data_IF_273355666781
#
_entry.id   IF_273355666781
#
_cell.length_a   1.000
_cell.length_b   1.000
_cell.length_c   1.000
_cell.angle_alpha   90.00
_cell.angle_beta   90.00
_cell.angle_gamma   90.00
#
_symmetry.space_group_name_H-M   'P 1'
#
loop_
_entity.id
_entity.type
_entity.pdbx_description
1 polymer ?
#
# COMPACT_ATOMS: atom_id res chain seq x y z
N UNK A 1 6.49 1.29 1.28
CA UNK A 1 6.51 0.38 0.26
C UNK A 1 5.61 -1.11 0.08
N UNK A 2 5.45 -0.84 -0.98
CA UNK A 2 3.82 -1.87 -1.38
C UNK A 2 4.48 -2.78 -2.25
N UNK A 3 2.91 -3.81 -2.82
CA UNK A 3 2.81 -4.56 -3.32
C UNK A 3 1.81 -4.13 -4.81
N UNK A 4 2.02 -4.20 -5.87
CA UNK A 4 0.96 -3.99 -7.05
C UNK A 4 0.77 -5.45 -7.65
N UNK A 5 -0.35 -5.62 -8.13
CA UNK A 5 -1.14 -6.79 -8.57
C UNK A 5 -0.46 -6.22 -10.73
N UNK A 6 0.24 -7.09 -11.14
CA UNK A 6 0.57 -7.31 -12.12
C UNK A 6 0.29 -8.78 -13.14
N UNK A 7 -0.79 -8.84 -13.70
CA UNK A 7 -1.57 -9.86 -14.08
C UNK A 7 -1.37 -11.20 -13.36
N UNK A 8 -0.31 -12.43 -13.65
CA UNK A 8 -0.74 -13.15 -12.44
C UNK A 8 0.36 -13.16 -11.50
N UNK A 9 1.14 -12.22 -11.31
CA UNK A 9 2.26 -11.65 -10.34
C UNK A 9 1.74 -10.42 -9.45
N UNK A 10 2.80 -10.62 -8.74
CA UNK A 10 2.38 -9.43 -8.01
C UNK A 10 3.49 -8.63 -7.88
N UNK A 11 3.76 -7.51 -8.40
CA UNK A 11 5.37 -6.80 -8.33
C UNK A 11 5.70 -6.51 -6.61
N UNK A 12 6.49 -6.67 -6.15
CA UNK A 12 6.82 -6.09 -4.72
C UNK A 12 8.01 -4.53 -5.17
N UNK A 13 7.58 -3.38 -4.11
CA UNK A 13 8.37 -2.44 -4.41
C UNK A 13 9.35 -2.33 -2.93
N UNK A 14 10.36 -2.18 -2.99
CA UNK A 14 11.34 -2.26 -1.38
C UNK A 14 11.56 -0.67 -1.19
N UNK A 15 12.04 -0.97 0.25
CA UNK A 15 12.83 0.43 0.21
C UNK A 15 14.07 0.97 -0.10
N UNK A 16 14.94 -0.34 -0.37
CA UNK A 16 15.87 -0.21 -1.36
C UNK A 16 16.05 0.26 -2.43
N UNK A 17 14.65 -0.19 -3.23
CA UNK A 17 14.43 0.45 -5.07
C UNK A 17 14.52 -0.81 -5.49
N UNK A 18 14.71 -2.21 -4.57
CA UNK A 18 14.53 -2.99 -5.62
C UNK A 18 13.36 -3.57 -5.94
N UNK A 19 12.93 -4.24 -7.25
CA UNK A 19 11.36 -4.64 -7.68
C UNK A 19 11.34 -6.05 -8.12
N UNK A 20 10.66 -7.18 -7.20
CA UNK A 20 10.31 -8.42 -7.08
C UNK A 20 9.29 -8.89 -7.98
N UNK A 21 9.48 -9.91 -8.38
CA UNK A 21 7.74 -10.35 -8.88
C UNK A 21 8.00 -11.75 -8.43
N UNK A 22 6.44 -12.18 -7.73
CA UNK A 22 6.33 -13.18 -7.22
C UNK A 22 4.86 -13.30 -7.70
N UNK A 23 5.08 -15.12 -8.06
CA UNK A 23 3.65 -15.51 -8.60
C UNK A 23 2.72 -16.05 -7.84
N UNK A 24 1.75 -14.82 -7.48
CA UNK A 24 0.59 -15.50 -6.33
C UNK A 24 -0.61 -14.38 -6.83
N UNK A 25 -1.26 -14.87 -6.11
CA UNK A 25 -2.69 -13.57 -5.73
C UNK A 25 -2.49 -12.75 -4.48
N UNK A 26 -2.68 -11.19 -5.44
CA UNK A 26 -3.14 -9.70 -4.31
C UNK A 26 -3.52 -10.20 -3.11
N UNK A 27 -4.49 -10.64 -3.36
CA UNK A 27 -5.58 -11.31 -2.14
C UNK A 27 -5.04 -12.24 -1.23
N UNK A 28 -4.41 -13.49 -1.36
CA UNK A 28 -3.89 -14.24 -0.53
C UNK A 28 -2.20 -13.51 0.51
N UNK A 29 -2.02 -12.99 -0.41
CA UNK A 29 -0.73 -12.07 0.22
C UNK A 29 -1.43 -10.49 1.26
N UNK A 30 -2.63 -10.33 1.07
CA UNK A 30 -3.53 -8.53 1.69
C UNK A 30 -3.73 -9.64 3.09
N UNK A 31 -4.43 -11.08 2.98
CA UNK A 31 -4.40 -11.57 4.34
C UNK A 31 -3.53 -12.21 5.34
N UNK A 32 -1.99 -12.98 4.61
CA UNK A 32 -0.89 -13.22 5.19
C UNK A 32 -0.20 -12.26 5.63
N UNK A 33 -0.39 -11.11 5.31
CA UNK A 33 0.88 -9.99 5.31
C UNK A 33 -0.01 -8.35 6.51
N UNK A 34 -1.32 -8.82 6.72
CA UNK A 34 -2.24 -8.23 7.30
C UNK A 34 -1.26 -8.07 8.92
N UNK A 35 -1.19 -9.13 9.04
CA UNK A 35 -0.67 -9.16 10.45
C UNK A 35 1.19 -8.43 11.13
N UNK A 36 1.52 -8.14 9.43
CA UNK A 36 2.65 -7.60 9.51
C UNK A 36 2.54 -5.99 8.97
N UNK A 37 1.50 -5.45 9.31
CA UNK A 37 0.93 -4.38 9.01
C UNK A 37 0.69 -3.80 8.04
N UNK A 38 0.48 -4.98 6.53
CA UNK A 38 0.04 -4.39 5.13
C UNK A 38 -1.17 -4.03 5.12
N UNK A 39 -1.97 -3.10 4.42
CA UNK A 39 -3.09 -2.85 4.16
C UNK A 39 -3.74 -2.77 2.64
N UNK A 40 -4.82 -3.12 2.24
CA UNK A 40 -5.61 -3.28 0.96
C UNK A 40 -5.87 -1.76 1.15
N UNK A 41 -5.23 -1.19 -0.07
CA UNK A 41 -5.67 0.33 -0.05
C UNK A 41 -6.39 0.20 -1.49
N UNK A 42 -6.13 -0.51 -2.46
CA UNK A 42 -6.72 -0.81 -4.10
C UNK A 42 -6.44 -2.19 -4.45
N UNK A 43 -8.03 -2.09 -5.00
CA UNK A 43 -8.17 -3.69 -5.82
C UNK A 43 -6.63 -4.09 -6.39
N UNK A 44 -5.59 -3.25 -6.55
CA UNK A 44 -4.54 -3.65 -7.29
C UNK A 44 -3.17 -3.70 -6.01
N UNK A 45 -3.42 -2.73 -4.73
CA UNK A 45 -2.51 -2.39 -4.43
C UNK A 45 -2.54 -2.80 -2.73
N UNK A 46 -1.39 -3.25 -2.55
CA UNK A 46 -1.16 -3.52 -1.10
C UNK A 46 -0.02 -2.31 -0.54
N UNK A 47 -0.24 -1.77 1.20
CA UNK A 47 0.26 -0.92 1.57
C UNK A 47 1.02 -1.45 2.71
N UNK A 48 2.36 -1.21 3.19
CA UNK A 48 2.94 -1.39 4.29
C UNK A 48 2.41 0.01 5.03
N UNK A 49 1.34 -0.12 6.02
CA UNK A 49 1.25 1.26 6.86
C UNK A 49 2.36 1.58 7.38
N UNK A 50 3.94 0.97 7.63
CA UNK A 50 4.36 1.74 8.90
C UNK A 50 5.46 2.58 7.53
N UNK A 51 4.89 2.32 6.27
CA UNK A 51 6.08 2.76 5.69
C UNK A 51 5.65 4.28 5.02
N UNK A 52 3.45 4.38 4.96
CA UNK A 52 3.60 5.52 4.68
C UNK A 52 3.81 6.89 5.40
N UNK A 53 4.20 7.72 4.34
CA UNK A 53 4.73 9.37 5.00
C UNK A 53 3.64 10.19 4.97
N UNK A 54 2.54 10.23 4.22
CA UNK A 54 1.72 11.25 4.40
C UNK A 54 0.62 10.54 3.52
N UNK A 55 -0.85 10.95 4.54
CA UNK A 55 -2.12 10.57 3.76
C UNK A 55 -2.65 11.70 3.24
N UNK A 56 -2.76 11.64 1.79
CA UNK A 56 -3.32 13.34 0.71
C UNK A 56 -4.72 12.97 0.63
N UNK A 57 -5.14 14.28 0.55
CA UNK A 57 -6.80 14.50 0.12
C UNK A 57 -7.16 15.53 -1.05
N UNK A 58 -7.42 15.17 -1.94
CA UNK A 58 -7.56 16.10 -3.01
C UNK A 58 -8.00 15.67 -3.93
N UNK A 59 -9.47 16.80 -4.14
CA UNK A 59 -10.72 16.63 -5.22
C UNK A 59 -11.41 15.60 -4.71
N UNK A 60 -11.63 15.36 -3.65
CA UNK A 60 -12.32 14.01 -3.35
C UNK A 60 -11.89 12.74 -3.75
N UNK A 61 -10.30 12.79 -3.57
CA UNK A 61 -10.04 11.65 -3.93
C UNK A 61 -8.42 11.75 -2.79
N UNK A 62 -8.55 10.18 -2.47
CA UNK A 62 -7.74 9.89 -1.23
C UNK A 62 -6.32 9.21 -2.19
N UNK A 63 -5.25 9.41 -1.73
CA UNK A 63 -4.04 8.86 -1.91
C UNK A 63 -2.84 8.79 -0.58
N UNK A 64 -2.32 7.68 -0.71
CA UNK A 64 -0.93 7.85 0.23
C UNK A 64 0.47 8.09 -0.39
N UNK A 65 0.88 8.23 0.37
CA UNK A 65 2.68 8.24 -0.05
C UNK A 65 3.72 8.05 0.48
N UNK A 66 4.26 6.66 0.01
CA UNK A 66 5.51 5.73 0.43
C UNK A 66 6.55 5.69 -0.47
N UNK A 67 7.61 5.71 0.26
CA UNK A 67 9.04 5.59 -0.43
C UNK A 67 8.97 4.37 -1.44
N UNK A 68 9.91 4.38 -2.11
CA UNK A 68 9.96 3.01 -3.37
C UNK A 68 11.78 3.72 -3.97
N UNK A 69 13.01 3.20 -2.83
CA UNK A 69 14.10 3.43 -3.59
C UNK A 69 14.05 4.73 -2.99
N UNK A 70 15.11 5.74 -3.48
CA UNK A 70 15.24 7.04 -2.78
C UNK A 70 14.15 7.80 -3.26
N UNK A 71 13.12 7.62 -4.35
CA UNK A 71 12.07 7.84 -4.34
C UNK A 71 10.68 7.89 -3.88
N UNK A 72 9.68 8.79 -3.56
CA UNK A 72 8.36 8.87 -3.19
C UNK A 72 7.24 8.61 -4.28
N UNK A 73 6.85 7.96 -4.38
CA UNK A 73 5.24 7.67 -4.74
C UNK A 73 4.04 7.32 -4.40
N UNK A 74 2.92 8.30 -5.19
CA UNK A 74 1.40 8.51 -4.22
C UNK A 74 0.72 7.34 -5.09
N UNK A 75 -0.14 6.76 -4.07
CA UNK A 75 -0.94 5.67 -4.36
C UNK A 75 -2.27 5.80 -4.02
N UNK A 76 -3.15 5.59 -5.10
CA UNK A 76 -4.19 5.64 -4.72
C UNK A 76 -5.09 5.17 -4.36
N UNK A 77 -5.74 5.74 -3.35
CA UNK A 77 -7.15 4.76 -2.00
C UNK A 77 -8.01 4.99 -2.70
N UNK A 78 -8.64 2.94 -3.19
CA UNK A 78 -10.31 3.26 -3.62
C UNK A 78 -11.24 3.54 -2.21
N UNK A 79 -12.36 3.86 -2.89
CA UNK A 79 -13.00 5.12 -1.68
C UNK A 79 -13.94 4.16 -1.22
N UNK A 80 -13.75 2.89 -1.16
CA UNK A 80 -14.19 1.67 0.11
C UNK A 80 -13.13 1.84 0.82
N UNK A 81 -11.98 1.81 0.91
CA UNK A 81 -10.91 1.49 1.74
C UNK A 81 -10.64 3.15 2.80
N UNK A 82 -10.89 4.29 2.08
CA UNK A 82 -10.84 5.77 2.74
C UNK A 82 -10.26 5.61 4.29
N UNK A 83 -11.66 5.30 4.56
CA UNK A 83 -12.19 5.03 5.89
C UNK A 83 -11.18 4.09 6.60
N UNK A 84 -11.05 3.22 6.21
CA UNK A 84 -10.12 1.60 7.14
C UNK A 84 -8.40 2.17 7.30
N UNK A 85 -8.02 3.30 5.96
CA UNK A 85 -7.12 3.56 6.05
C UNK A 85 -6.33 4.65 6.78
N UNK A 86 -7.53 5.58 6.69
CA UNK A 86 -7.05 6.62 7.85
C UNK A 86 -7.36 6.49 9.25
N UNK A 87 -8.06 5.23 9.16
CA UNK A 87 -8.25 4.84 11.15
C UNK A 87 -7.19 4.06 11.73
N UNK A 88 -6.42 3.36 10.50
CA UNK A 88 -5.52 2.23 11.26
C UNK A 88 -3.77 3.39 10.83
N UNK A 89 -4.00 4.80 10.06
CA UNK A 89 -2.72 5.78 9.82
C UNK A 89 -3.00 6.20 11.51
N UNK A 90 -4.08 6.93 11.63
CA UNK A 90 -4.27 7.38 13.03
C UNK A 90 -3.76 6.64 14.39
N UNK A 91 -4.05 5.35 14.43
CA UNK A 91 -3.93 4.38 15.48
C UNK A 91 -2.14 4.45 15.73
N UNK A 92 -1.50 4.53 14.35
CA UNK A 92 -0.29 4.48 14.16
C UNK A 92 0.33 5.38 14.96
N UNK A 93 -0.12 6.17 15.32
CA UNK A 93 0.15 7.70 16.26
C UNK A 93 0.44 7.90 17.19
N UNK A 94 -0.30 6.94 17.81
CA UNK A 94 -0.79 6.87 19.37
C UNK A 94 0.17 5.92 19.89
#
# INVERSE_FOLDING_TARGET
TYAEANGDYVRLHTADGAHHLIRTALSGLADDWAPAGFARVHRSILVNLAHVRELRQAAGRTSVVVPSGDRLVELAVARRHTRAVRELLTDRGA
#
